data_IF_848025126771
#
_entry.id   IF_848025126771
#
_cell.length_a   1.000
_cell.length_b   1.000
_cell.length_c   1.000
_cell.angle_alpha   90.00
_cell.angle_beta   90.00
_cell.angle_gamma   90.00
#
_symmetry.space_group_name_H-M   'P 1'
#
loop_
_entity.id
_entity.type
_entity.pdbx_description
1 polymer ?
#
# COMPACT_ATOMS: atom_id res chain seq x y z
N UNK A 1 14.02 3.89 -12.04
CA UNK A 1 12.61 5.18 -11.24
C UNK A 1 13.30 5.35 -9.79
N UNK A 2 13.34 6.44 -8.99
CA UNK A 2 13.68 5.96 -7.38
C UNK A 2 13.27 5.41 -6.40
N UNK A 3 11.90 4.62 -7.02
CA UNK A 3 11.41 3.73 -5.63
C UNK A 3 12.27 2.04 -6.20
N UNK A 4 13.02 2.22 -7.26
CA UNK A 4 13.58 0.81 -7.65
C UNK A 4 14.20 0.38 -6.43
N UNK A 5 15.26 0.78 -5.59
CA UNK A 5 15.56 0.34 -4.64
C UNK A 5 15.00 0.05 -3.36
N UNK A 6 13.89 0.70 -3.21
CA UNK A 6 12.49 0.35 -1.98
C UNK A 6 12.38 -1.48 -2.44
N UNK A 7 11.82 -1.19 -3.72
CA UNK A 7 10.91 -2.44 -4.04
C UNK A 7 12.40 -3.74 -3.67
N UNK A 8 13.27 -3.48 -4.67
CA UNK A 8 14.69 -4.75 -4.55
C UNK A 8 14.45 -4.73 -2.95
N UNK A 9 14.83 -4.23 -2.19
CA UNK A 9 15.11 -3.96 -0.63
C UNK A 9 13.97 -5.08 -0.45
N UNK A 10 12.35 -4.72 -0.43
CA UNK A 10 11.08 -5.49 0.14
C UNK A 10 11.54 -6.82 -1.04
N UNK A 11 11.78 -7.29 -2.50
CA UNK A 11 12.17 -8.66 -3.14
C UNK A 11 13.12 -9.03 -2.29
N UNK A 12 14.06 -8.66 -1.96
CA UNK A 12 15.21 -9.25 -1.13
C UNK A 12 14.61 -9.76 0.12
N UNK A 13 14.03 -8.92 0.80
CA UNK A 13 13.30 -9.83 2.29
C UNK A 13 12.24 -10.44 1.88
N UNK A 14 11.33 -10.35 0.75
CA UNK A 14 10.94 -11.87 0.84
C UNK A 14 11.33 -12.61 0.67
N UNK A 15 12.11 -12.29 -0.33
CA UNK A 15 13.21 -14.33 -0.51
C UNK A 15 13.79 -14.54 0.62
N UNK A 16 14.11 -13.50 1.41
CA UNK A 16 15.08 -14.27 2.79
C UNK A 16 13.65 -14.47 3.38
N UNK A 17 12.88 -14.64 3.52
CA UNK A 17 11.90 -14.69 4.49
C UNK A 17 11.73 -16.17 4.00
N UNK A 18 11.12 -15.88 2.30
CA UNK A 18 10.91 -17.38 1.95
C UNK A 18 12.10 -18.48 1.93
N UNK A 19 13.14 -18.17 1.97
CA UNK A 19 14.32 -19.18 2.36
C UNK A 19 14.43 -20.00 3.66
N UNK A 20 13.54 -18.31 4.80
CA UNK A 20 14.04 -19.06 5.97
C UNK A 20 12.41 -20.10 6.74
N UNK A 21 11.40 -19.98 5.81
CA UNK A 21 9.92 -20.66 5.83
C UNK A 21 10.58 -21.54 5.10
N UNK A 22 11.27 -22.17 4.46
CA UNK A 22 11.43 -23.29 3.63
C UNK A 22 10.17 -23.44 2.70
N UNK A 23 9.43 -22.68 2.02
CA UNK A 23 8.81 -22.84 1.24
C UNK A 23 8.50 -22.52 -0.18
N UNK A 24 9.92 -21.93 -0.60
CA UNK A 24 10.26 -21.76 -1.61
C UNK A 24 11.69 -22.42 -2.08
N UNK A 25 11.58 -23.56 -2.84
CA UNK A 25 13.27 -24.52 -3.26
C UNK A 25 13.93 -23.76 -4.31
N UNK A 26 13.43 -22.75 -4.32
CA UNK A 26 14.88 -21.77 -5.34
C UNK A 26 14.96 -20.14 -4.59
N UNK A 27 14.30 -20.17 -3.58
CA UNK A 27 14.57 -18.78 -2.80
C UNK A 27 16.03 -18.18 -2.32
N UNK A 28 16.56 -17.43 -2.62
CA UNK A 28 17.55 -16.44 -2.74
C UNK A 28 18.28 -17.51 -3.81
N UNK A 29 18.18 -17.78 -4.54
CA UNK A 29 18.83 -18.37 -5.59
C UNK A 29 18.79 -18.30 -7.05
N UNK A 30 17.80 -17.62 -7.63
CA UNK A 30 16.94 -17.13 -8.34
C UNK A 30 17.19 -15.40 -9.19
N UNK A 31 16.68 -15.23 -10.25
CA UNK A 31 16.36 -13.89 -9.93
C UNK A 31 15.57 -13.82 -10.10
N UNK A 32 14.56 -12.50 -9.29
CA UNK A 32 13.40 -11.45 -9.22
C UNK A 32 13.25 -10.25 -9.37
N UNK A 33 12.37 -9.80 -9.98
CA UNK A 33 12.29 -8.63 -9.77
C UNK A 33 10.55 -8.27 -10.84
N UNK A 34 10.27 -6.88 -10.80
CA UNK A 34 8.86 -6.27 -11.41
C UNK A 34 9.45 -5.36 -11.85
N UNK A 35 8.58 -4.97 -12.82
CA UNK A 35 8.92 -3.94 -13.42
C UNK A 35 7.41 -3.02 -13.07
N UNK A 36 8.19 -1.92 -12.62
CA UNK A 36 6.86 -0.83 -11.84
C UNK A 36 6.33 -0.01 -13.14
N UNK A 37 7.30 0.27 -14.17
CA UNK A 37 6.94 0.92 -15.45
C UNK A 37 5.81 0.21 -16.03
N UNK A 38 5.34 -1.06 -16.56
CA UNK A 38 5.24 -2.14 -17.48
C UNK A 38 5.36 -3.18 -16.69
N UNK A 39 4.07 -3.46 -15.22
CA UNK A 39 3.91 -4.59 -14.54
C UNK A 39 3.46 -5.61 -15.15
N UNK A 40 2.55 -5.44 -16.85
CA UNK A 40 2.54 -6.41 -17.89
C UNK A 40 3.67 -7.34 -18.39
N UNK A 41 4.79 -7.17 -18.65
CA UNK A 41 5.88 -7.89 -18.86
C UNK A 41 7.06 -7.91 -17.76
N UNK A 42 7.90 -8.89 -18.38
CA UNK A 42 8.69 -9.46 -17.31
C UNK A 42 10.01 -8.55 -17.57
N UNK A 43 10.11 -8.13 -16.01
CA UNK A 43 11.36 -6.91 -15.70
C UNK A 43 12.66 -6.89 -16.91
N UNK A 44 12.94 -8.11 -16.97
CA UNK A 44 14.36 -8.29 -17.83
C UNK A 44 14.09 -8.10 -19.08
N UNK A 45 12.98 -7.82 -19.37
CA UNK A 45 12.50 -7.64 -20.81
C UNK A 45 13.25 -6.52 -21.45
N UNK A 46 13.80 -5.77 -22.30
CA UNK A 46 14.71 -4.77 -22.84
C UNK A 46 12.97 -4.14 -23.26
N UNK A 47 12.96 -2.80 -22.77
CA UNK A 47 11.89 -1.94 -23.35
C UNK A 47 11.94 -0.99 -23.66
N UNK A 48 11.27 0.28 -24.20
CA UNK A 48 11.72 1.44 -24.00
C UNK A 48 11.97 2.24 -22.68
N UNK A 49 12.88 3.24 -23.32
CA UNK A 49 13.71 3.78 -21.63
C UNK A 49 12.35 4.50 -20.65
N UNK A 50 12.70 3.89 -19.92
CA UNK A 50 11.43 4.96 -18.58
C UNK A 50 12.02 6.22 -18.82
N UNK A 51 10.61 7.30 -18.76
CA UNK A 51 11.05 8.88 -18.68
C UNK A 51 11.81 8.80 -17.50
N UNK A 52 12.44 9.91 -17.37
CA UNK A 52 12.84 10.93 -16.28
C UNK A 52 11.99 11.51 -15.53
N UNK A 53 11.84 11.15 -14.79
CA UNK A 53 11.06 11.77 -13.43
C UNK A 53 10.81 13.64 -13.39
N UNK A 54 9.62 14.05 -14.06
CA UNK A 54 9.37 15.48 -14.42
C UNK A 54 8.27 15.85 -13.73
N UNK A 55 7.44 15.01 -13.08
CA UNK A 55 6.19 15.61 -12.32
C UNK A 55 6.04 14.42 -10.92
N UNK A 56 5.73 14.95 -10.00
CA UNK A 56 5.58 14.60 -8.59
C UNK A 56 4.24 15.03 -8.14
N UNK A 57 3.18 14.24 -7.68
CA UNK A 57 2.08 14.72 -6.63
C UNK A 57 2.20 16.06 -5.78
N UNK A 58 1.26 16.84 -6.00
CA UNK A 58 1.66 17.71 -4.86
C UNK A 58 0.40 17.60 -4.00
N UNK A 59 -0.60 16.88 -3.92
CA UNK A 59 -1.58 17.06 -3.30
C UNK A 59 -2.50 15.71 -3.35
N UNK A 60 -1.91 14.79 -1.78
CA UNK A 60 -2.70 13.60 -1.40
C UNK A 60 -3.67 13.29 -0.61
N UNK A 61 -4.36 12.57 -0.44
CA UNK A 61 -5.26 12.23 0.59
C UNK A 61 -4.81 10.80 0.87
N UNK A 62 -4.04 10.53 2.28
CA UNK A 62 -3.60 9.21 2.77
C UNK A 62 -4.44 8.58 3.63
N UNK A 63 -5.82 7.83 3.55
CA UNK A 63 -7.17 7.06 3.94
C UNK A 63 -6.36 5.46 4.66
N UNK A 64 -5.99 5.53 6.01
CA UNK A 64 -5.59 4.58 6.91
C UNK A 64 -4.01 4.82 6.92
N UNK A 65 -3.61 4.48 8.01
CA UNK A 65 -1.64 4.68 8.33
C UNK A 65 -1.66 3.68 9.13
N UNK A 66 -2.08 2.50 8.84
CA UNK A 66 -1.28 1.04 9.37
C UNK A 66 0.12 0.62 8.32
N UNK A 67 0.52 -0.30 8.40
CA UNK A 67 1.26 -0.77 7.43
C UNK A 67 1.41 -0.27 6.26
N UNK A 68 0.80 -0.69 5.20
CA UNK A 68 0.63 -0.23 3.87
C UNK A 68 0.88 1.76 4.07
N UNK A 69 -0.40 2.30 4.48
CA UNK A 69 -0.09 3.78 5.01
C UNK A 69 1.36 4.00 5.12
N UNK A 70 1.79 3.66 5.64
CA UNK A 70 3.25 3.81 6.16
C UNK A 70 3.90 3.50 5.03
N UNK A 71 4.25 2.35 4.52
CA UNK A 71 4.48 2.34 3.21
C UNK A 71 4.35 3.22 2.13
N UNK A 72 3.47 3.86 1.92
CA UNK A 72 3.01 5.22 0.86
C UNK A 72 3.89 6.07 1.64
N UNK A 73 3.69 6.71 3.06
CA UNK A 73 4.42 7.51 3.48
C UNK A 73 5.78 7.64 3.54
N UNK A 74 6.86 6.47 3.36
CA UNK A 74 8.01 6.02 3.12
C UNK A 74 8.51 6.38 1.67
N UNK A 75 7.56 5.81 0.61
CA UNK A 75 8.02 5.68 -0.31
C UNK A 75 7.50 7.12 -1.39
N UNK A 76 6.97 7.76 -0.73
CA UNK A 76 6.75 9.37 -1.09
C UNK A 76 7.96 10.20 -0.38
N UNK A 77 8.85 10.18 0.51
CA UNK A 77 9.85 10.71 1.10
C UNK A 77 10.56 9.91 0.30
N UNK A 78 10.84 9.13 -0.48
CA UNK A 78 12.07 8.76 -1.25
C UNK A 78 11.95 9.45 -2.69
N UNK A 79 11.01 10.32 -3.06
CA UNK A 79 10.98 10.72 -4.22
C UNK A 79 11.20 12.04 -3.59
N UNK A 80 12.41 12.40 -4.97
CA UNK A 80 12.76 13.82 -5.34
C UNK A 80 11.78 15.50 -4.72
N UNK A 81 11.22 15.03 -3.70
CA UNK A 81 10.35 16.53 -3.61
C UNK A 81 10.70 18.09 -3.14
N UNK A 82 10.97 18.85 -4.15
CA UNK A 82 11.50 20.30 -3.68
C UNK A 82 10.30 20.57 -1.81
N UNK A 83 11.12 20.83 -1.00
CA UNK A 83 10.60 21.17 0.24
C UNK A 83 9.07 21.74 0.16
N UNK A 84 7.96 21.39 0.84
CA UNK A 84 7.23 22.21 1.04
C UNK A 84 6.06 22.14 0.30
N UNK A 85 6.63 21.29 -0.78
CA UNK A 85 5.78 20.93 -2.30
C UNK A 85 4.72 19.83 -2.96
N UNK A 86 4.93 18.96 -1.53
CA UNK A 86 3.40 18.00 -0.86
C UNK A 86 2.73 18.13 0.02
N UNK A 87 1.69 18.20 0.22
CA UNK A 87 0.23 18.45 0.57
C UNK A 87 -0.45 17.58 1.39
N UNK A 88 -0.27 16.43 2.17
CA UNK A 88 -0.95 15.48 3.10
C UNK A 88 -2.03 15.86 3.84
N UNK A 89 -3.23 15.23 3.43
CA UNK A 89 -4.16 14.94 4.04
C UNK A 89 -4.11 13.56 4.59
N UNK A 90 -3.69 13.59 6.02
CA UNK A 90 -3.50 12.01 6.63
C UNK A 90 -4.85 11.59 7.44
N UNK A 91 -5.51 10.49 7.10
CA UNK A 91 -6.86 10.34 7.57
C UNK A 91 -6.83 8.90 8.38
N UNK A 92 -6.46 8.44 9.71
CA UNK A 92 -6.96 7.25 10.63
C UNK A 92 -7.17 7.49 12.00
N UNK A 93 -8.00 7.05 12.44
CA UNK A 93 -8.70 6.91 13.78
C UNK A 93 -8.09 6.40 14.70
N UNK A 94 -7.54 5.31 14.46
CA UNK A 94 -6.34 4.61 15.60
C UNK A 94 -5.39 5.38 16.30
N UNK A 95 -4.90 4.55 17.03
CA UNK A 95 -3.36 4.32 17.86
C UNK A 95 -2.58 3.84 17.42
N UNK A 96 -1.06 3.76 17.38
CA UNK A 96 0.16 2.95 17.17
C UNK A 96 -0.36 1.69 18.60
N UNK A 97 0.04 0.47 17.88
CA UNK A 97 -0.08 -0.63 18.98
C UNK A 97 1.70 -1.26 18.97
N UNK A 98 1.35 -1.64 19.86
CA UNK A 98 2.88 -2.91 20.15
C UNK A 98 3.14 -3.45 18.75
N UNK A 99 2.15 -4.50 18.20
CA UNK A 99 1.97 -5.06 17.10
C UNK A 99 2.83 -4.46 15.69
N UNK A 100 2.27 -2.82 15.61
CA UNK A 100 3.06 -1.93 14.59
C UNK A 100 4.54 -1.90 14.72
N UNK A 101 5.26 -2.24 15.64
CA UNK A 101 6.55 -2.27 15.64
C UNK A 101 7.28 -3.62 14.71
N UNK A 102 6.43 -4.56 14.73
CA UNK A 102 7.37 -5.32 13.86
C UNK A 102 5.95 -5.35 12.59
N UNK A 103 5.00 -4.75 12.30
CA UNK A 103 3.99 -4.70 11.25
C UNK A 103 4.50 -3.64 10.16
N UNK A 104 4.96 -2.53 10.54
CA UNK A 104 4.68 -1.23 9.97
C UNK A 104 6.43 -0.17 9.81
N UNK A 105 6.69 0.16 8.56
CA UNK A 105 7.78 0.76 8.54
C UNK A 105 8.01 2.12 8.91
N UNK A 106 7.18 2.53 9.82
CA UNK A 106 7.37 4.20 10.64
C UNK A 106 7.39 3.73 12.10
N UNK A 107 7.30 2.47 12.35
CA UNK A 107 6.71 2.47 13.53
C UNK A 107 7.72 1.97 14.41
N UNK A 108 7.88 1.86 16.07
CA UNK A 108 8.58 1.08 16.93
C UNK A 108 7.68 1.66 18.29
N UNK A 109 8.39 0.36 19.30
CA UNK A 109 7.95 0.64 20.45
C UNK A 109 8.03 1.45 21.19
N UNK A 110 9.23 2.63 20.57
CA UNK A 110 8.88 4.18 21.56
C UNK A 110 7.92 5.14 21.31
N UNK A 111 6.80 4.76 20.54
CA UNK A 111 5.60 5.44 20.06
C UNK A 111 4.49 5.16 20.08
N UNK A 112 4.42 3.81 20.72
CA UNK A 112 3.06 3.16 21.17
C UNK A 112 2.38 4.26 21.65
N UNK A 113 0.95 3.90 21.77
CA UNK A 113 -0.04 4.99 22.22
C UNK A 113 -0.05 6.39 21.26
N UNK A 114 0.84 6.18 20.74
CA UNK A 114 0.71 7.61 19.79
C UNK A 114 -1.06 7.62 18.80
N UNK A 115 -0.98 8.70 18.14
CA UNK A 115 -2.21 9.13 17.17
C UNK A 115 -1.39 8.12 16.26
N UNK A 116 -2.12 7.63 15.04
CA UNK A 116 -1.22 7.21 13.74
C UNK A 116 -0.92 8.46 13.24
N UNK A 117 -1.85 9.65 13.00
CA UNK A 117 -2.26 10.71 11.88
C UNK A 117 -0.87 11.40 12.94
N UNK A 118 -0.84 12.04 14.38
CA UNK A 118 0.06 12.48 14.67
C UNK A 118 1.86 12.24 14.65
N UNK A 119 1.36 10.86 14.33
CA UNK A 119 2.98 10.18 14.42
C UNK A 119 3.73 10.48 12.65
N UNK A 120 2.71 9.89 12.05
CA UNK A 120 3.12 10.23 10.36
C UNK A 120 3.02 11.65 10.05
N UNK A 121 2.28 12.35 10.90
CA UNK A 121 2.40 14.05 10.56
C UNK A 121 4.11 14.37 11.11
N UNK A 122 4.09 14.32 12.11
CA UNK A 122 5.84 14.60 12.61
C UNK A 122 6.63 14.26 11.49
N UNK A 123 6.73 12.94 11.36
CA UNK A 123 7.18 11.97 10.64
C UNK A 123 7.37 12.91 9.21
N UNK A 124 6.52 12.85 8.32
CA UNK A 124 6.68 13.54 7.24
C UNK A 124 6.91 15.70 7.08
N UNK A 125 6.19 15.91 8.47
CA UNK A 125 7.12 17.29 8.46
C UNK A 125 8.39 17.36 8.58
N UNK A 126 8.51 16.57 9.31
CA UNK A 126 10.98 16.73 9.54
C UNK A 126 11.14 16.27 8.37
N UNK A 127 10.19 16.06 7.31
CA UNK A 127 10.61 15.33 5.14
C UNK A 127 10.25 16.97 4.86
N UNK A 128 9.88 17.97 5.11
CA UNK A 128 9.57 19.19 4.63
C UNK A 128 8.17 19.02 3.90
N UNK A 129 7.23 17.87 4.66
CA UNK A 129 6.08 18.11 3.68
C UNK A 129 4.90 18.55 3.97
N UNK A 130 3.79 18.93 3.92
CA UNK A 130 3.11 19.74 4.96
C UNK A 130 1.93 18.86 5.13
N UNK A 131 1.14 18.96 6.19
CA UNK A 131 0.38 17.74 6.89
C UNK A 131 -1.09 18.31 7.36
N UNK A 132 -2.42 17.62 6.74
CA UNK A 132 -3.38 17.96 7.77
C UNK A 132 -4.17 16.66 8.15
N UNK A 133 -4.87 16.71 9.35
CA UNK A 133 -5.16 15.48 10.10
C UNK A 133 -6.75 15.30 10.13
N UNK A 134 -6.98 14.36 9.72
CA UNK A 134 -8.58 13.79 9.92
C UNK A 134 -8.70 12.92 10.68
N UNK A 135 -8.80 12.63 12.18
CA UNK A 135 -8.70 11.59 13.18
C UNK A 135 -10.21 11.31 13.02
N UNK A 136 -10.92 10.96 12.27
CA UNK A 136 -12.17 10.29 11.97
C UNK A 136 -12.27 9.23 10.99
N UNK A 137 -12.96 8.01 11.54
CA UNK A 137 -13.25 6.96 10.24
C UNK A 137 -13.64 7.64 8.96
N UNK A 138 -12.74 6.79 8.01
CA UNK A 138 -13.83 6.87 6.63
C UNK A 138 -14.52 6.19 6.28
N UNK A 139 -15.85 6.96 5.30
CA UNK A 139 -16.60 5.96 5.18
C UNK A 139 -17.79 6.57 4.39
N UNK A 140 -19.16 6.36 4.14
CA UNK A 140 -19.86 6.91 3.40
C UNK A 140 -20.15 8.06 3.50
N UNK A 141 -20.16 8.67 4.54
CA UNK A 141 -20.24 10.01 4.80
C UNK A 141 -19.62 11.21 4.34
N UNK A 142 -18.25 10.63 4.34
CA UNK A 142 -17.11 11.55 3.95
C UNK A 142 -16.92 12.28 2.54
N UNK A 143 -16.53 13.32 2.12
CA UNK A 143 -17.23 13.69 1.31
C UNK A 143 -16.25 14.95 1.23
N UNK A 144 -14.99 15.30 -0.11
CA UNK A 144 -14.17 16.73 -0.06
C UNK A 144 -14.66 17.41 -0.31
N UNK A 145 -14.14 18.66 0.36
CA UNK A 145 -14.66 19.96 -0.51
C UNK A 145 -13.49 20.48 -1.88
N UNK A 146 -13.95 21.54 -2.09
CA UNK A 146 -13.00 21.82 -3.37
C UNK A 146 -11.98 22.12 -3.30
N UNK A 147 -11.30 22.26 -2.14
CA UNK A 147 -9.73 23.05 -1.41
C UNK A 147 -8.79 21.87 -1.07
N UNK A 148 -9.71 20.62 -1.07
CA UNK A 148 -8.97 19.61 -0.39
C UNK A 148 -8.44 18.69 -2.04
N UNK A 149 -7.49 17.77 -1.24
CA UNK A 149 -7.16 16.62 -2.54
C UNK A 149 -7.72 15.99 -2.83
N UNK A 150 -8.27 15.99 -4.03
CA UNK A 150 -8.52 15.19 -5.14
C UNK A 150 -8.66 13.91 -5.55
N UNK A 151 -7.13 13.06 -5.18
CA UNK A 151 -6.44 12.29 -5.43
C UNK A 151 -6.09 11.84 -3.84
N UNK A 152 -6.66 10.35 -3.87
CA UNK A 152 -6.40 9.84 -2.23
C UNK A 152 -5.97 8.31 -2.40
N UNK A 153 -5.29 7.93 -1.80
CA UNK A 153 -4.54 6.76 -1.14
C UNK A 153 -4.98 6.01 -0.05
N UNK A 154 -5.44 4.99 -0.61
CA UNK A 154 -6.49 3.92 0.51
C UNK A 154 -5.56 2.89 0.75
N UNK A 155 -5.31 2.55 2.24
CA UNK A 155 -4.88 1.48 2.37
C UNK A 155 -5.44 0.51 4.30
N UNK A 156 -7.20 0.76 4.06
CA UNK A 156 -7.77 0.13 4.89
C UNK A 156 -7.92 -0.91 4.31
N UNK A 157 -8.31 -1.78 5.86
CA UNK A 157 -8.73 -3.05 5.63
C UNK A 157 -9.86 -3.81 5.73
N UNK A 158 -10.66 -3.17 5.93
CA UNK A 158 -12.29 -2.94 6.11
C UNK A 158 -12.89 -2.95 4.91
N UNK A 159 -13.85 -3.51 4.38
CA UNK A 159 -14.45 -3.76 3.36
C UNK A 159 -15.58 -2.70 3.09
N UNK A 160 -16.36 -2.13 4.18
CA UNK A 160 -17.28 -0.65 4.28
C UNK A 160 -16.37 0.31 3.94
N UNK A 161 -15.33 0.71 4.49
CA UNK A 161 -14.77 1.58 3.88
C UNK A 161 -14.15 2.03 2.58
N UNK A 162 -13.68 0.67 1.99
CA UNK A 162 -13.15 0.46 0.35
C UNK A 162 -14.40 0.75 -0.36
N UNK A 163 -15.65 0.32 0.01
CA UNK A 163 -16.67 0.00 -0.50
C UNK A 163 -17.18 1.82 -1.19
N UNK A 164 -17.23 2.57 0.18
CA UNK A 164 -17.42 3.89 -0.16
C UNK A 164 -16.43 4.77 -0.67
N UNK A 165 -15.83 4.08 -1.14
CA UNK A 165 -13.99 5.31 -2.10
C UNK A 165 -14.80 6.26 -3.28
N UNK A 166 -15.70 5.73 -3.99
CA UNK A 166 -16.17 6.64 -4.92
C UNK A 166 -17.18 7.58 -4.56
N UNK A 167 -17.55 7.38 -3.47
CA UNK A 167 -18.61 8.64 -2.82
C UNK A 167 -18.00 9.81 -2.61
N UNK A 168 -17.00 9.27 -2.16
CA UNK A 168 -16.21 11.31 -1.26
C UNK A 168 -16.11 11.61 -2.84
N UNK A 169 -15.80 11.63 -3.48
CA UNK A 169 -16.04 12.70 -4.51
C UNK A 169 -14.26 13.09 -5.45
N UNK A 170 -13.46 12.05 -4.72
CA UNK A 170 -12.17 11.91 -5.07
C UNK A 170 -12.64 11.80 -6.95
N UNK A 171 -11.70 12.81 -7.15
CA UNK A 171 -11.60 12.41 -9.05
C UNK A 171 -10.22 11.37 -9.65
N UNK A 172 -9.52 10.90 -8.86
CA UNK A 172 -8.58 9.58 -8.83
C UNK A 172 -8.25 9.03 -7.51
N UNK A 173 -8.76 7.71 -7.48
CA UNK A 173 -8.13 6.82 -6.02
C UNK A 173 -7.14 5.76 -6.71
N UNK A 174 -6.39 5.56 -5.84
CA UNK A 174 -5.34 4.19 -5.88
C UNK A 174 -5.56 4.02 -4.37
N UNK A 175 -6.38 2.51 -4.58
CA UNK A 175 -6.46 1.51 -3.88
C UNK A 175 -5.54 0.70 -3.14
N UNK A 176 -5.25 0.02 -2.12
CA UNK A 176 -4.48 -1.42 -2.36
C UNK A 176 -4.99 -2.32 -0.76
N UNK A 177 -4.82 -3.25 -0.87
CA UNK A 177 -4.75 -4.28 0.21
C UNK A 177 -4.11 -5.35 0.24
N UNK A 178 -3.97 -5.83 1.18
CA UNK A 178 -2.97 -7.37 1.48
C UNK A 178 -3.91 -8.66 1.81
N UNK A 179 -3.67 -9.81 1.69
CA UNK A 179 -4.05 -10.92 1.66
C UNK A 179 -4.21 -10.75 3.46
N UNK A 180 -4.98 -11.95 3.84
CA UNK A 180 -5.64 -11.77 5.08
C UNK A 180 -5.25 -13.33 5.56
N UNK A 181 -4.79 -13.85 7.02
CA UNK A 181 -4.66 -14.91 7.12
C UNK A 181 -3.26 -15.70 6.63
N UNK A 182 -3.08 -17.23 6.61
CA UNK A 182 -1.67 -17.54 6.71
C UNK A 182 -2.12 -18.10 5.46
N UNK A 183 -2.58 -18.13 4.74
CA UNK A 183 -2.54 -18.80 3.31
C UNK A 183 -2.28 -17.92 2.20
N UNK A 184 -2.79 -16.35 2.84
CA UNK A 184 -2.47 -15.33 1.43
C UNK A 184 -2.01 -14.51 2.06
N UNK A 185 -1.24 -14.32 3.12
CA UNK A 185 -0.95 -12.91 3.96
C UNK A 185 0.73 -12.40 3.24
N UNK A 186 0.99 -12.96 2.20
CA UNK A 186 2.18 -12.46 1.04
C UNK A 186 1.37 -12.27 -0.19
N UNK A 187 0.12 -12.42 -0.17
CA UNK A 187 -0.75 -11.51 -1.83
C UNK A 187 -1.22 -10.04 -1.17
N UNK A 188 -1.27 -9.55 -2.36
CA UNK A 188 -1.14 -8.14 -2.49
C UNK A 188 -2.45 -7.61 -3.75
N UNK A 189 -2.61 -7.03 -3.76
CA UNK A 189 -3.32 -6.06 -4.71
C UNK A 189 -3.90 -4.72 -4.60
N UNK A 190 -3.49 -3.80 -6.09
CA UNK A 190 -3.99 -2.53 -6.13
C UNK A 190 -4.84 -2.81 -6.91
N UNK A 191 -6.15 -2.19 -6.71
CA UNK A 191 -7.30 -1.13 -7.57
C UNK A 191 -6.65 0.24 -8.25
N UNK A 192 -7.43 0.36 -8.83
CA UNK A 192 -7.97 2.17 -9.25
C UNK A 192 -9.25 2.66 -9.18
N UNK A 193 -9.91 3.48 -9.02
CA UNK A 193 -11.17 4.57 -9.32
C UNK A 193 -11.39 5.54 -10.14
N UNK A 194 -12.02 6.26 -10.89
CA UNK A 194 -12.48 5.00 -11.46
C UNK A 194 -12.01 4.05 -12.26
N UNK A 195 -12.19 2.45 -12.05
CA UNK A 195 -11.35 1.73 -12.41
C UNK A 195 -12.91 0.57 -13.13
N UNK A 196 -11.88 -0.42 -13.94
CA UNK A 196 -13.13 -1.71 -14.55
C UNK A 196 -14.74 -2.01 -13.63
N UNK A 197 -13.69 -2.16 -12.13
CA UNK A 197 -15.56 -2.34 -11.80
C UNK A 197 -15.48 -1.38 -10.32
N UNK A 198 -16.61 -0.99 -10.20
CA UNK A 198 -17.18 -0.12 -9.00
C UNK A 198 -16.36 -0.42 -7.79
N UNK A 199 -15.79 0.01 -6.79
CA UNK A 199 -15.71 -0.29 -5.57
C UNK A 199 -16.41 -0.86 -4.16
N UNK A 200 -17.97 -0.78 -4.99
CA UNK A 200 -19.15 -1.31 -4.32
C UNK A 200 -19.50 -2.53 -4.56
N UNK A 201 -19.27 -3.03 -6.00
CA UNK A 201 -19.37 -4.56 -6.29
C UNK A 201 -17.78 -4.93 -5.90
N UNK A 202 -16.98 -4.62 -5.90
CA UNK A 202 -15.27 -5.20 -5.22
C UNK A 202 -15.95 -5.66 -3.64
N UNK A 203 -16.11 -4.34 -2.89
CA UNK A 203 -16.43 -4.74 -1.88
C UNK A 203 -17.46 -4.61 -1.32
N UNK A 204 -18.66 -5.57 -1.28
CA UNK A 204 -20.25 -6.16 -0.92
C UNK A 204 -20.10 -5.56 -0.09
N UNK A 205 -20.56 -4.68 1.25
CA UNK A 205 -21.10 -4.34 2.48
C UNK A 205 -21.56 -5.70 3.46
N UNK A 206 -21.81 -6.73 2.85
CA UNK A 206 -22.37 -8.06 3.43
C UNK A 206 -21.67 -8.79 3.74
N UNK A 207 -20.34 -8.82 3.02
CA UNK A 207 -18.92 -9.61 3.44
C UNK A 207 -18.83 -9.31 4.68
N UNK A 208 -19.46 -10.54 5.61
CA UNK A 208 -18.86 -10.97 6.40
C UNK A 208 -17.71 -12.18 6.47
N UNK A 209 -16.56 -11.31 6.37
CA UNK A 209 -15.24 -12.29 6.69
C UNK A 209 -15.67 -12.93 7.89
N UNK A 210 -15.77 -14.56 7.64
CA UNK A 210 -15.44 -15.09 8.84
C UNK A 210 -13.79 -15.37 8.84
N UNK A 211 -13.02 -15.21 9.57
CA UNK A 211 -11.71 -15.37 9.70
C UNK A 211 -11.42 -16.79 8.91
N UNK A 212 -10.08 -17.57 8.78
CA UNK A 212 -9.64 -18.94 8.45
C UNK A 212 -9.77 -19.77 9.67
N UNK A 213 -10.87 -20.84 9.11
CA UNK A 213 -10.26 -22.30 10.53
C UNK A 213 -8.61 -22.26 10.48
N UNK A 214 -7.69 -21.76 11.64
CA UNK A 214 -6.36 -21.92 11.72
C UNK A 214 -6.27 -23.22 12.94
N UNK A 215 -7.37 -23.41 13.83
CA UNK A 215 -7.17 -24.38 14.81
C UNK A 215 -6.60 -25.38 14.66
N UNK A 216 -6.62 -26.48 13.56
CA UNK A 216 -5.69 -27.42 13.33
C UNK A 216 -4.47 -27.57 12.75
N UNK A 217 -3.85 -26.08 12.98
CA UNK A 217 -2.58 -25.65 12.31
C UNK A 217 -1.53 -25.38 13.43
N UNK A 218 0.01 -26.38 13.33
CA UNK A 218 0.34 -26.55 14.55
C UNK A 218 0.82 -25.77 15.26
N UNK A 219 1.34 -24.51 14.49
CA UNK A 219 2.14 -23.03 14.93
C UNK A 219 0.87 -22.53 15.88
N UNK A 220 -0.54 -22.55 15.57
CA UNK A 220 -1.75 -21.81 16.06
C UNK A 220 -2.02 -22.85 17.55
N UNK A 221 -1.82 -24.27 17.09
CA UNK A 221 -1.92 -25.10 18.30
C UNK A 221 -1.09 -24.98 19.64
N UNK A 222 0.44 -24.56 19.26
CA UNK A 222 0.92 -24.68 19.80
C UNK A 222 0.93 -23.22 20.55
N UNK A 223 0.59 -21.98 20.22
CA UNK A 223 0.09 -20.56 20.69
C UNK A 223 -1.42 -20.79 21.42
N UNK A 224 -1.82 -21.83 21.50
CA UNK A 224 -3.13 -22.24 21.78
C UNK A 224 -3.03 -22.48 23.33
N UNK A 225 -1.81 -23.71 23.19
CA UNK A 225 -1.60 -24.19 24.35
C UNK A 225 -0.85 -23.82 25.09
N UNK A 226 0.17 -22.18 24.93
CA UNK A 226 0.89 -21.26 25.47
C UNK A 226 -0.02 -19.99 26.12
N UNK A 227 -1.21 -20.77 26.22
CA UNK A 227 -2.83 -19.46 27.04
C UNK A 227 -3.03 -18.34 26.12
N UNK A 228 -3.02 -18.48 24.75
CA UNK A 228 -3.67 -17.70 23.97
C UNK A 228 -5.19 -18.02 23.64
N UNK A 229 -6.15 -17.55 24.00
CA UNK A 229 -7.15 -17.74 24.29
C UNK A 229 -8.38 -17.74 22.53
N UNK A 230 -9.25 -18.44 22.65
CA UNK A 230 -9.81 -18.59 20.86
C UNK A 230 -10.21 -17.07 20.14
N UNK A 231 -10.77 -16.01 21.12
CA UNK A 231 -10.21 -15.07 20.59
C UNK A 231 -9.19 -14.32 19.59
N UNK A 232 -8.19 -14.15 20.67
CA UNK A 232 -7.06 -14.01 20.11
C UNK A 232 -6.05 -14.86 18.77
N UNK A 233 -6.63 -15.92 19.06
CA UNK A 233 -6.30 -17.39 17.56
C UNK A 233 -6.99 -16.74 16.57
N UNK A 234 -8.18 -16.45 16.80
CA UNK A 234 -9.03 -16.13 15.56
C UNK A 234 -8.63 -14.43 15.09
N UNK A 235 -8.13 -13.89 16.06
CA UNK A 235 -7.51 -12.43 15.82
C UNK A 235 -6.26 -12.76 15.06
N UNK A 236 -5.16 -13.33 15.75
CA UNK A 236 -3.93 -13.68 14.89
C UNK A 236 -4.01 -14.25 13.60
N UNK A 237 -4.88 -15.09 13.37
CA UNK A 237 -5.31 -15.99 11.95
C UNK A 237 -6.04 -15.31 10.93
N UNK A 238 -6.66 -14.08 11.15
CA UNK A 238 -7.72 -13.00 10.47
C UNK A 238 -7.12 -11.83 10.08
N UNK A 239 -6.14 -11.39 11.30
CA UNK A 239 -4.86 -10.04 10.87
C UNK A 239 -4.18 -11.30 9.80
N UNK A 240 -3.84 -10.12 8.70
CA UNK A 240 -2.89 -9.93 8.17
C UNK A 240 -1.74 -10.11 8.79
N UNK A 241 -1.06 -11.17 9.09
CA UNK A 241 0.54 -10.96 9.40
C UNK A 241 1.25 -10.14 8.63
N UNK A 242 1.32 -8.86 9.29
CA UNK A 242 1.62 -7.91 8.35
C UNK A 242 3.15 -7.26 8.27
N UNK A 243 3.52 -7.91 7.21
CA UNK A 243 4.24 -8.67 6.89
C UNK A 243 5.04 -6.84 5.78
N UNK A 244 6.19 -6.21 6.41
CA UNK A 244 6.19 -5.04 5.99
C UNK A 244 6.70 -4.73 4.57
N UNK A 245 7.34 -6.34 4.08
CA UNK A 245 8.05 -5.80 2.69
C UNK A 245 6.69 -6.45 1.67
N UNK A 246 5.65 -6.94 2.19
CA UNK A 246 4.60 -6.97 1.42
C UNK A 246 3.73 -5.94 0.90
N UNK A 247 4.04 -4.93 2.17
CA UNK A 247 3.01 -3.64 2.66
C UNK A 247 4.02 -3.11 1.02
N UNK A 248 5.07 -3.19 1.52
CA UNK A 248 5.98 -1.93 0.50
C UNK A 248 5.79 -2.53 -0.78
N UNK A 249 6.05 -4.09 -1.15
CA UNK A 249 5.54 -3.81 -2.79
C UNK A 249 4.47 -4.00 -3.42
N UNK A 250 3.28 -3.97 -2.89
CA UNK A 250 2.24 -3.33 -2.92
C UNK A 250 1.93 -1.78 -3.40
N UNK A 251 2.74 -0.58 -2.08
CA UNK A 251 2.88 0.73 -2.13
C UNK A 251 3.72 1.15 -3.56
N UNK A 252 4.69 0.47 -3.48
CA UNK A 252 5.49 0.60 -4.79
C UNK A 252 4.63 0.94 -6.31
N UNK A 253 3.72 -0.03 -6.19
CA UNK A 253 2.75 0.18 -7.26
C UNK A 253 1.75 1.02 -7.21
N UNK A 254 1.20 1.44 -6.08
CA UNK A 254 0.21 2.22 -5.91
C UNK A 254 1.16 3.79 -5.84
N UNK A 255 2.26 4.29 -5.84
CA UNK A 255 2.80 5.77 -6.00
C UNK A 255 3.36 4.79 -7.50
N UNK A 256 3.77 4.32 -8.51
CA UNK A 256 4.00 4.29 -9.53
C UNK A 256 3.21 4.00 -10.45
N UNK A 257 1.66 4.23 -9.87
CA UNK A 257 0.84 4.37 -10.36
C UNK A 257 0.34 5.58 -10.89
N UNK A 258 0.66 6.53 -9.89
CA UNK A 258 0.47 8.20 -9.63
C UNK A 258 1.47 8.74 -10.88
N UNK A 259 2.88 8.19 -10.50
CA UNK A 259 4.09 8.43 -11.27
C UNK A 259 3.47 8.19 -13.13
N UNK A 260 3.02 7.11 -13.42
CA UNK A 260 2.79 6.68 -14.53
C UNK A 260 2.00 7.29 -15.36
N UNK A 261 0.78 7.62 -14.29
CA UNK A 261 -0.27 8.50 -14.85
C UNK A 261 0.17 10.19 -15.23
N UNK A 262 1.10 10.90 -14.64
CA UNK A 262 1.64 12.13 -14.65
C UNK A 262 2.68 12.39 -15.76
N UNK A 263 3.28 10.96 -16.24
CA UNK A 263 4.41 10.92 -17.46
C UNK A 263 3.54 10.52 -18.71
N UNK A 264 2.24 10.15 -19.00
CA UNK A 264 1.40 9.55 -19.80
C UNK A 264 2.16 8.39 -20.05
N UNK A 265 2.28 7.36 -19.10
CA UNK A 265 2.38 5.92 -19.02
C UNK A 265 1.10 4.60 -18.90
N UNK A 266 1.08 3.85 -19.29
CA UNK A 266 -0.30 3.23 -19.49
C UNK A 266 -0.67 3.00 -17.26
N UNK A 267 -1.97 3.17 -17.80
CA UNK A 267 -2.82 3.04 -16.38
C UNK A 267 -3.40 1.20 -16.12
N UNK A 268 -2.99 1.11 -14.57
CA UNK A 268 -3.25 -0.48 -14.44
C UNK A 268 -4.78 -0.17 -13.59
N UNK A 269 -5.65 -0.59 -13.58
CA UNK A 269 -7.33 -0.37 -12.72
C UNK A 269 -6.88 -1.41 -12.20
N UNK A 270 -6.09 -3.15 -12.05
CA UNK A 270 -6.06 -3.79 -11.49
C UNK A 270 -4.39 -4.25 -11.50
N UNK A 271 -3.80 -4.31 -10.44
CA UNK A 271 -2.69 -5.24 -10.33
C UNK A 271 -2.37 -6.07 -8.90
N UNK A 272 -2.69 -7.86 -9.13
CA UNK A 272 -2.67 -8.43 -7.59
C UNK A 272 -1.37 -9.48 -7.94
N UNK A 273 -1.31 -10.17 -6.90
CA UNK A 273 0.02 -11.17 -7.34
C UNK A 273 0.42 -11.47 -5.29
N UNK A 274 1.20 -11.92 -5.59
CA UNK A 274 1.96 -12.80 -4.21
C UNK A 274 3.73 -12.72 -4.12
N UNK A 275 4.22 -12.30 -3.12
CA UNK A 275 5.57 -12.07 -2.78
C UNK A 275 6.21 -13.59 -3.26
N UNK A 276 5.35 -14.70 -2.89
CA UNK A 276 5.67 -15.85 -3.19
C UNK A 276 5.90 -16.13 -4.53
N UNK A 277 5.43 -15.69 -5.77
CA UNK A 277 5.52 -16.03 -6.82
C UNK A 277 5.55 -14.31 -8.00
N UNK A 278 6.47 -13.72 -7.45
CA UNK A 278 6.28 -12.84 -7.86
C UNK A 278 6.13 -12.22 -9.61
N UNK A 279 6.59 -13.37 -10.33
CA UNK A 279 6.21 -13.75 -11.59
C UNK A 279 5.05 -14.05 -12.33
N UNK A 280 4.20 -14.24 -11.42
CA UNK A 280 2.56 -14.77 -11.95
C UNK A 280 1.99 -13.18 -11.08
N UNK A 281 2.23 -12.06 -11.62
CA UNK A 281 1.55 -10.77 -11.37
C UNK A 281 -0.20 -11.02 -12.51
N UNK A 282 -0.97 -10.71 -12.07
CA UNK A 282 -2.14 -10.43 -12.98
C UNK A 282 -2.32 -8.82 -12.98
N UNK A 283 -2.79 -8.40 -14.63
CA UNK A 283 -2.70 -6.89 -14.47
C UNK A 283 -4.09 -6.84 -15.61
N UNK A 284 -4.70 -5.97 -15.19
CA UNK A 284 -5.44 -5.21 -15.77
C UNK A 284 -5.15 -3.50 -15.94
N UNK A 285 -5.11 -3.31 -17.68
CA UNK A 285 -4.50 -2.41 -17.88
C UNK A 285 -5.81 -1.28 -18.02
N UNK A 286 -5.65 0.10 -17.94
CA UNK A 286 -7.00 0.48 -18.42
C UNK A 286 -5.56 1.98 -19.23
N UNK A 287 -6.91 2.71 -20.30
CA UNK A 287 -6.75 3.80 -21.00
C UNK A 287 -7.34 4.63 -20.31
N UNK A 288 -6.43 5.84 -19.68
CA UNK A 288 -6.44 6.90 -19.12
C UNK A 288 -5.42 7.47 -18.93
N UNK A 289 -5.41 9.35 -19.07
CA UNK A 289 -4.71 10.46 -19.43
C UNK A 289 -4.17 10.26 -18.00
N UNK A 290 -3.53 12.01 -17.64
CA UNK A 290 -3.04 11.98 -16.77
C UNK A 290 -4.13 12.61 -15.60
N UNK A 291 -3.76 12.84 -14.54
CA UNK A 291 -4.79 13.15 -13.64
C UNK A 291 -4.53 15.05 -13.58
N UNK A 292 -5.51 16.15 -13.31
CA UNK A 292 -5.40 17.21 -13.40
C UNK A 292 -5.07 17.31 -11.98
N UNK A 293 -4.87 16.85 -11.22
CA UNK A 293 -4.94 17.39 -9.56
C UNK A 293 -3.90 17.32 -8.75
N UNK A 294 -3.08 18.42 -8.87
CA UNK A 294 -2.01 18.47 -7.81
C UNK A 294 -1.19 17.77 -8.60
N UNK A 295 0.21 18.50 -9.26
CA UNK A 295 1.48 18.09 -9.64
C UNK A 295 2.14 19.90 -9.14
N UNK A 296 3.66 18.64 -9.04
CA UNK A 296 4.63 19.69 -8.87
C UNK A 296 5.67 19.49 -9.99
N UNK A 297 6.63 20.19 -10.75
CA UNK A 297 7.45 19.79 -11.74
C UNK A 297 8.88 19.85 -10.76
N UNK A 298 9.34 18.57 -11.00
CA UNK A 298 11.16 18.74 -10.25
C UNK A 298 12.20 18.84 -11.68
N UNK A 299 12.70 19.59 -11.26
CA UNK A 299 14.12 19.71 -11.88
C UNK A 299 14.84 18.32 -12.29
N UNK A 300 14.73 18.01 -13.33
CA UNK A 300 15.14 16.80 -13.81
C UNK A 300 16.80 16.63 -13.84
N UNK A 301 17.25 17.06 -12.01
CA UNK A 301 18.50 16.78 -11.98
C UNK A 301 18.95 14.89 -12.29
N UNK A 302 20.16 14.89 -13.22
CA UNK A 302 20.27 13.18 -12.71
C UNK A 302 19.98 12.73 -11.25
N UNK A 303 19.57 11.92 -11.14
CA UNK A 303 19.56 10.81 -10.08
C UNK A 303 20.68 9.51 -10.48
#
# INVERSE_FOLDING_TARGET
MPLAPALAAAICAAEVFSLHAGDHAMAGKRPVGLSMWRPDVDWTTDGPSVPGLTFLPSRLWLIGLGNLGQAYAWLLACLPYPTGTLELVLQDFDRLAVSNDSTSILTNLDVVDRMKTRWASDWMEARGFKTFLEERRFGAWMHRTDDEPAVALCSVDNAPARSALERAGFDFVVESGLGAGPQSFRNFSMHTFPGPRRAEQLWPATEVTNGPDVSGMPAYAKLKKDGLDQCGLAQLASRTVGVPFVGLVAATFVISELLRRLHGGLSYGVISGSTMCLDDLEVAAVQRGPYAHGFVQVNGGEI
#
